data_IF_687521148245
#
_entry.id   IF_687521148245
#
_cell.length_a   1.000
_cell.length_b   1.000
_cell.length_c   1.000
_cell.angle_alpha   90.00
_cell.angle_beta   90.00
_cell.angle_gamma   90.00
#
_symmetry.space_group_name_H-M   'P 1'
#
loop_
_entity.id
_entity.type
_entity.pdbx_description
1 polymer ?
#
# COMPACT_ATOMS: atom_id res chain seq x y z
N UNK A 1 28.35 -3.59 20.70
CA UNK A 1 29.12 -4.42 19.77
C UNK A 1 28.74 -3.55 18.11
N UNK A 2 29.59 -3.20 17.48
CA UNK A 2 29.08 -2.87 16.04
C UNK A 2 28.69 -3.66 15.55
N UNK A 3 27.21 -4.05 15.11
CA UNK A 3 26.69 -5.26 14.69
C UNK A 3 26.27 -4.55 12.79
N UNK A 4 26.57 -3.50 12.54
CA UNK A 4 26.34 -2.90 11.46
C UNK A 4 27.37 -3.17 10.55
N UNK A 5 28.27 -3.44 10.90
CA UNK A 5 29.43 -4.49 10.29
C UNK A 5 29.35 -5.82 9.36
N UNK A 6 28.12 -6.33 9.75
CA UNK A 6 27.09 -7.78 8.97
C UNK A 6 26.59 -7.10 7.86
N UNK A 7 26.32 -5.70 8.03
CA UNK A 7 25.06 -5.51 6.52
C UNK A 7 25.65 -4.79 5.53
N UNK A 8 24.85 -5.37 4.43
CA UNK A 8 26.05 -5.57 3.24
C UNK A 8 24.45 -4.16 2.52
N UNK A 9 24.77 -2.84 1.82
CA UNK A 9 23.92 -1.60 1.56
C UNK A 9 23.55 -2.70 0.30
N UNK A 10 22.44 -2.03 0.35
CA UNK A 10 21.33 -2.15 -0.79
C UNK A 10 21.16 -0.42 -1.44
N UNK A 11 21.68 -0.96 -2.66
CA UNK A 11 21.87 0.41 -3.42
C UNK A 11 20.70 0.38 -4.78
N UNK A 12 20.38 1.74 -4.86
CA UNK A 12 19.56 1.68 -5.67
C UNK A 12 20.53 1.67 -7.59
N UNK A 13 19.98 0.93 -8.85
CA UNK A 13 21.07 1.11 -9.77
C UNK A 13 20.47 2.23 -10.45
N UNK A 14 19.50 2.59 -10.35
CA UNK A 14 18.83 3.80 -11.00
C UNK A 14 19.34 5.43 -10.43
N UNK A 15 19.88 6.77 -10.88
CA UNK A 15 20.16 7.82 -9.92
C UNK A 15 19.00 8.71 -9.57
N UNK A 16 17.43 8.19 -10.33
CA UNK A 16 16.25 8.95 -10.25
C UNK A 16 15.57 7.65 -8.76
N UNK A 17 16.13 6.92 -9.05
CA UNK A 17 16.14 6.53 -7.56
C UNK A 17 16.91 6.15 -6.25
N UNK A 18 17.65 7.23 -6.59
CA UNK A 18 18.73 7.35 -5.36
C UNK A 18 18.45 8.26 -3.99
N UNK A 19 18.43 7.78 -3.13
CA UNK A 19 17.68 8.81 -2.14
C UNK A 19 16.25 8.39 -1.67
N UNK A 20 15.55 7.49 -2.06
CA UNK A 20 14.45 6.75 -1.89
C UNK A 20 14.41 5.89 -1.21
N UNK A 21 13.37 5.83 -0.38
CA UNK A 21 12.62 4.87 0.23
C UNK A 21 12.58 3.52 -0.43
N UNK A 22 12.93 2.45 -0.12
CA UNK A 22 12.85 0.77 -1.11
C UNK A 22 11.17 0.40 -0.35
N UNK A 23 10.54 0.91 0.10
CA UNK A 23 9.80 0.17 0.82
C UNK A 23 8.07 1.11 0.03
N UNK A 24 8.47 2.66 -0.38
CA UNK A 24 7.49 3.20 -0.88
C UNK A 24 7.77 4.79 -1.24
N UNK A 25 9.11 4.70 -2.34
CA UNK A 25 9.51 6.02 -2.89
C UNK A 25 9.55 7.20 -2.34
N UNK A 26 9.16 7.14 -0.98
CA UNK A 26 9.17 8.25 -0.29
C UNK A 26 10.73 8.49 -0.36
N UNK A 27 11.17 9.86 0.49
CA UNK A 27 12.72 10.21 0.46
C UNK A 27 13.34 9.55 1.61
N UNK A 28 14.50 9.17 1.52
CA UNK A 28 14.93 8.61 2.46
C UNK A 28 15.63 9.23 3.99
N UNK A 29 15.00 8.89 4.77
CA UNK A 29 15.97 9.91 6.16
C UNK A 29 16.62 8.57 6.51
N UNK A 30 16.78 7.29 6.45
CA UNK A 30 17.88 6.54 7.16
C UNK A 30 17.80 5.72 6.61
N UNK A 31 18.64 4.49 7.09
CA UNK A 31 18.89 2.74 6.87
C UNK A 31 18.04 2.03 7.90
N UNK A 32 17.34 1.13 7.56
CA UNK A 32 16.45 0.21 7.74
C UNK A 32 17.48 -1.20 7.71
N UNK A 33 17.84 -2.10 8.83
CA UNK A 33 18.00 -2.98 8.58
C UNK A 33 17.61 -4.61 8.96
N UNK A 34 18.10 -5.14 7.54
CA UNK A 34 16.82 -6.78 7.52
C UNK A 34 18.05 -7.96 7.37
N UNK A 35 17.78 -8.79 8.87
CA UNK A 35 16.70 -8.42 10.17
C UNK A 35 17.46 -7.31 10.92
N UNK A 36 16.37 -6.88 11.95
CA UNK A 36 16.88 -5.88 12.84
C UNK A 36 18.02 -5.65 13.36
N UNK A 37 18.53 -5.37 14.05
CA UNK A 37 20.00 -5.22 14.46
C UNK A 37 19.39 -5.79 15.76
N UNK A 38 18.99 -5.42 16.27
CA UNK A 38 18.21 -5.50 17.74
C UNK A 38 17.35 -7.35 18.20
N UNK A 39 17.27 -7.91 16.47
CA UNK A 39 17.62 -9.05 16.84
C UNK A 39 18.13 -10.15 15.66
N UNK A 40 19.95 -9.25 16.04
CA UNK A 40 20.93 -10.21 15.38
C UNK A 40 21.52 -11.80 15.98
N UNK A 41 21.04 -11.73 17.17
CA UNK A 41 21.35 -13.23 17.75
C UNK A 41 20.60 -14.58 17.56
N UNK A 42 18.95 -13.68 17.29
CA UNK A 42 18.20 -15.02 16.88
C UNK A 42 18.43 -15.38 15.23
N UNK A 43 19.17 -14.37 14.85
CA UNK A 43 19.42 -14.90 13.10
C UNK A 43 20.89 -15.68 12.94
N UNK A 44 21.95 -14.70 13.57
CA UNK A 44 23.37 -15.10 14.04
C UNK A 44 23.81 -16.65 14.94
N UNK A 45 22.89 -16.40 16.14
CA UNK A 45 22.97 -17.98 16.64
C UNK A 45 22.05 -19.19 16.41
N UNK A 46 21.15 -19.23 15.68
CA UNK A 46 20.36 -19.99 15.33
C UNK A 46 20.53 -20.30 13.56
N UNK A 47 21.84 -19.80 13.05
CA UNK A 47 22.35 -19.92 11.51
C UNK A 47 20.81 -20.44 10.88
N UNK A 48 19.62 -19.32 10.94
CA UNK A 48 18.92 -19.30 10.04
C UNK A 48 19.14 -18.41 8.84
N UNK A 49 18.84 -18.50 7.73
CA UNK A 49 18.84 -17.65 6.42
C UNK A 49 18.15 -16.13 6.70
N UNK A 50 19.15 -15.37 5.92
CA UNK A 50 18.74 -13.74 6.50
C UNK A 50 19.73 -13.18 5.18
N UNK A 51 19.11 -11.93 5.16
CA UNK A 51 19.38 -10.78 3.98
C UNK A 51 20.59 -10.78 4.55
N UNK A 52 20.66 -10.01 5.73
CA UNK A 52 21.88 -8.98 6.09
C UNK A 52 22.05 -8.15 5.46
N UNK A 53 20.81 -7.25 5.04
CA UNK A 53 21.06 -5.81 4.14
C UNK A 53 20.53 -4.82 5.17
N UNK A 54 21.52 -3.41 4.82
CA UNK A 54 21.18 -2.33 4.97
C UNK A 54 20.19 -1.60 3.70
N UNK A 55 19.10 -1.47 3.79
CA UNK A 55 18.02 -0.21 2.92
C UNK A 55 17.69 0.50 3.50
N UNK A 56 17.49 1.84 2.19
CA UNK A 56 17.54 2.96 2.43
C UNK A 56 15.43 3.14 2.84
N UNK A 57 15.49 4.13 3.78
CA UNK A 57 14.15 3.71 4.52
C UNK A 57 13.89 5.49 4.87
N UNK A 58 12.06 5.72 4.66
CA UNK A 58 12.19 7.20 5.57
C UNK A 58 11.54 6.79 7.04
N UNK A 59 11.21 7.66 7.82
CA UNK A 59 11.18 8.02 9.17
C UNK A 59 10.23 7.05 9.14
N UNK A 60 8.71 7.17 8.70
CA UNK A 60 7.66 6.45 8.86
C UNK A 60 7.94 4.97 8.69
N UNK A 61 8.10 4.24 7.25
CA UNK A 61 8.27 2.88 7.33
C UNK A 61 9.36 2.32 7.96
N UNK A 62 10.18 3.03 8.62
CA UNK A 62 11.35 2.34 9.62
C UNK A 62 10.76 2.60 10.96
N UNK A 63 9.85 3.15 11.25
CA UNK A 63 8.52 3.40 12.56
C UNK A 63 7.55 2.37 12.52
N UNK A 64 7.23 2.18 11.29
CA UNK A 64 6.43 1.06 11.19
C UNK A 64 6.47 -0.56 11.33
N UNK A 65 8.55 -0.38 11.00
CA UNK A 65 8.70 -1.71 10.36
C UNK A 65 9.65 -2.01 12.10
N UNK A 66 10.58 -1.19 12.90
CA UNK A 66 11.62 -1.13 13.86
C UNK A 66 11.03 -2.33 15.06
N UNK A 67 9.65 -2.65 15.04
CA UNK A 67 9.64 -4.03 15.79
C UNK A 67 9.37 -5.83 14.98
N UNK A 68 8.95 -5.63 13.70
CA UNK A 68 8.74 -6.41 12.60
C UNK A 68 10.40 -7.78 12.62
N UNK A 69 10.45 -8.81 13.08
CA UNK A 69 11.65 -9.35 12.89
C UNK A 69 11.65 -10.68 11.99
N UNK A 70 11.42 -9.58 10.56
CA UNK A 70 11.67 -10.30 9.46
C UNK A 70 13.27 -10.30 8.91
N UNK A 71 13.53 -11.38 8.38
CA UNK A 71 14.79 -11.60 8.22
C UNK A 71 14.95 -11.28 6.53
N UNK A 72 14.22 -10.98 5.46
CA UNK A 72 14.45 -10.61 3.79
C UNK A 72 13.20 -9.70 3.74
N UNK A 73 13.63 -9.22 2.78
CA UNK A 73 13.29 -7.78 2.38
C UNK A 73 11.55 -7.87 1.92
N UNK A 74 11.50 -8.95 1.11
CA UNK A 74 9.39 -9.35 0.71
C UNK A 74 8.72 -9.01 2.01
N UNK A 75 9.31 -10.60 2.45
CA UNK A 75 8.16 -10.40 4.10
C UNK A 75 7.82 -8.99 4.65
N UNK A 76 8.81 -8.39 4.61
CA UNK A 76 9.08 -7.26 5.56
C UNK A 76 8.35 -5.72 4.48
N UNK A 77 8.65 -5.55 3.30
CA UNK A 77 7.05 -4.75 2.49
C UNK A 77 6.04 -5.31 2.54
N UNK A 78 5.78 -6.56 2.67
CA UNK A 78 4.09 -6.96 2.52
C UNK A 78 3.68 -6.80 4.39
N UNK A 79 4.07 -6.98 5.07
CA UNK A 79 4.42 -6.32 6.38
C UNK A 79 3.64 -4.62 6.66
N UNK A 80 4.77 -4.38 6.16
CA UNK A 80 4.73 -2.52 6.03
C UNK A 80 3.50 -2.02 5.27
N UNK A 81 2.96 -2.96 3.85
CA UNK A 81 1.84 -2.08 3.42
C UNK A 81 0.79 -2.40 4.04
N UNK A 82 0.77 -3.70 5.06
CA UNK A 82 -0.55 -4.02 5.59
C UNK A 82 -0.57 -2.64 7.00
N UNK A 83 0.27 -2.52 7.11
CA UNK A 83 0.65 -1.90 8.35
C UNK A 83 0.35 -0.42 7.90
N UNK A 84 0.64 0.25 6.80
CA UNK A 84 0.61 1.19 6.02
C UNK A 84 -0.92 1.37 5.83
N UNK A 85 -1.52 0.37 5.45
CA UNK A 85 -3.18 0.98 4.70
C UNK A 85 -3.84 0.66 6.33
N UNK A 86 -3.72 0.25 7.70
CA UNK A 86 -4.63 0.28 8.54
C UNK A 86 -4.43 1.69 8.79
N UNK A 87 -3.04 2.37 9.14
CA UNK A 87 -2.40 3.40 9.55
C UNK A 87 -3.65 4.74 9.24
N UNK A 88 -3.49 4.33 7.62
CA UNK A 88 -4.22 5.44 6.74
C UNK A 88 -5.87 4.87 6.10
N UNK A 89 -6.11 3.89 6.78
CA UNK A 89 -7.40 3.07 6.20
C UNK A 89 -8.92 4.54 6.39
N UNK A 90 -8.71 5.54 6.89
CA UNK A 90 -9.73 6.54 6.94
C UNK A 90 -9.64 7.70 5.37
N UNK A 91 -8.52 7.67 4.98
CA UNK A 91 -7.88 8.89 4.09
C UNK A 91 -8.33 7.94 3.32
N UNK A 92 -8.12 6.45 2.98
CA UNK A 92 -7.99 6.05 1.59
C UNK A 92 -9.43 5.84 1.42
N UNK A 93 -10.50 5.60 2.34
CA UNK A 93 -12.11 5.67 2.21
C UNK A 93 -11.95 7.42 1.91
N UNK A 94 -12.13 8.26 1.97
CA UNK A 94 -12.29 10.01 1.96
C UNK A 94 -11.67 9.79 0.10
N UNK A 95 -10.78 9.50 -0.15
CA UNK A 95 -10.37 9.32 -1.33
C UNK A 95 -11.04 8.68 -2.32
N UNK A 96 -11.41 7.04 -1.79
CA UNK A 96 -12.00 5.93 -2.54
C UNK A 96 -13.77 6.99 -2.93
N UNK A 97 -14.47 7.20 -1.68
CA UNK A 97 -15.94 7.74 -1.79
C UNK A 97 -16.26 8.96 -1.94
N UNK A 98 -15.13 10.17 -2.00
CA UNK A 98 -15.95 11.54 -2.38
C UNK A 98 -14.79 12.17 -3.31
N UNK A 99 -15.91 12.78 -4.17
CA UNK A 99 -15.43 13.75 -5.59
C UNK A 99 -15.81 14.92 -4.78
N UNK A 100 -14.53 15.58 -6.25
CA UNK A 100 -14.20 17.29 -5.79
C UNK A 100 -15.79 17.76 -5.76
N UNK A 101 -16.41 17.81 -6.70
CA UNK A 101 -17.65 18.06 -6.76
C UNK A 101 -18.76 17.86 -5.66
N UNK A 102 -18.72 16.42 -4.45
CA UNK A 102 -19.05 16.21 -3.38
C UNK A 102 -18.73 17.04 -2.25
N UNK A 103 -17.53 17.46 -2.41
CA UNK A 103 -16.75 18.42 -1.22
C UNK A 103 -17.04 19.60 -1.67
N UNK A 104 -17.14 20.22 -2.83
CA UNK A 104 -17.34 21.56 -2.65
C UNK A 104 -19.17 21.61 -2.51
N UNK A 105 -20.09 20.87 -2.41
CA UNK A 105 -20.98 21.62 -2.52
C UNK A 105 -21.19 21.07 -0.86
N UNK A 106 -19.53 20.82 0.29
CA UNK A 106 -20.28 20.65 1.68
C UNK A 106 -19.81 22.03 2.37
N UNK A 107 -19.86 22.29 3.65
CA UNK A 107 -19.68 23.32 4.33
C UNK A 107 -18.23 23.90 4.34
N UNK A 108 -17.65 24.73 4.90
CA UNK A 108 -16.35 25.58 4.67
C UNK A 108 -15.03 24.32 5.34
N UNK A 109 -15.80 24.22 7.02
CA UNK A 109 -14.63 23.63 7.81
C UNK A 109 -15.36 22.59 7.30
N UNK A 110 -15.87 21.46 6.91
CA UNK A 110 -15.85 20.01 6.39
C UNK A 110 -14.96 19.98 5.38
N UNK A 111 -15.09 20.59 4.25
CA UNK A 111 -14.24 21.19 3.34
C UNK A 111 -12.67 20.82 3.43
N UNK A 112 -12.25 21.81 4.53
CA UNK A 112 -11.12 21.36 4.75
C UNK A 112 -10.17 20.05 5.29
N UNK A 113 -11.49 19.38 6.10
CA UNK A 113 -11.30 18.01 6.18
C UNK A 113 -10.98 16.98 5.10
N UNK A 114 -12.06 17.38 4.13
CA UNK A 114 -12.17 16.38 3.03
C UNK A 114 -11.16 16.17 2.22
N UNK A 115 -10.62 17.60 1.54
CA UNK A 115 -9.43 17.82 0.89
C UNK A 115 -8.13 17.16 1.72
N UNK A 116 -8.03 17.31 2.87
CA UNK A 116 -7.02 16.96 3.56
C UNK A 116 -6.65 15.23 3.48
N UNK A 117 -7.97 14.93 3.82
CA UNK A 117 -8.10 13.31 3.64
C UNK A 117 -8.23 12.74 2.12
N UNK A 118 -8.21 13.69 1.30
CA UNK A 118 -8.14 13.42 -0.13
C UNK A 118 -6.93 12.98 -0.44
N UNK A 119 -6.25 14.25 -0.30
CA UNK A 119 -4.69 14.01 -0.50
C UNK A 119 -3.82 13.24 0.05
N UNK A 120 -4.07 12.69 1.49
CA UNK A 120 -3.82 11.72 2.44
C UNK A 120 -3.43 10.56 1.59
N UNK A 121 -5.09 10.53 1.19
CA UNK A 121 -5.77 9.19 0.57
C UNK A 121 -4.96 8.78 -0.19
N UNK A 122 -5.15 9.10 -1.85
CA UNK A 122 -3.95 9.67 -3.01
C UNK A 122 -2.82 8.67 -2.89
N UNK A 123 -1.80 9.83 -2.04
CA UNK A 123 -0.40 9.11 -1.60
C UNK A 123 -0.72 8.83 -0.73
N UNK A 124 -1.07 7.92 0.43
CA UNK A 124 -0.77 6.49 0.89
C UNK A 124 -1.10 5.02 -0.31
N UNK A 125 -2.18 5.49 -1.26
CA UNK A 125 -2.40 4.72 -2.39
C UNK A 125 -1.15 4.57 -3.27
N UNK A 126 -0.62 5.62 -3.39
CA UNK A 126 0.78 5.58 -4.61
C UNK A 126 1.92 4.77 -3.61
N UNK A 127 1.96 5.16 -2.13
CA UNK A 127 2.74 4.33 -1.48
C UNK A 127 2.86 3.34 -1.20
N UNK A 128 1.27 2.43 -1.41
CA UNK A 128 0.96 1.11 -1.37
C UNK A 128 1.27 0.15 -2.80
N UNK A 129 0.78 1.00 -3.78
CA UNK A 129 0.69 0.76 -5.34
C UNK A 129 2.66 0.20 -5.66
N UNK A 130 3.50 1.15 -4.95
CA UNK A 130 4.29 1.55 -5.42
C UNK A 130 5.34 -0.10 -4.99
N UNK A 131 6.34 -0.53 -6.00
CA UNK A 131 6.59 -2.10 -6.72
C UNK A 131 8.11 -2.03 -6.04
N UNK A 132 8.65 -1.09 -5.52
CA UNK A 132 10.28 -0.77 -5.24
C UNK A 132 10.70 -0.08 -6.77
N UNK A 133 12.20 -0.41 -6.37
CA UNK A 133 13.18 -0.33 -7.94
C UNK A 133 14.22 -1.16 -7.99
N UNK A 134 14.91 -1.33 -8.85
CA UNK A 134 15.88 -2.11 -9.41
C UNK A 134 17.19 -1.82 -8.50
N UNK A 135 17.76 -2.61 -7.81
CA UNK A 135 18.72 -2.55 -6.87
C UNK A 135 19.89 -3.35 -6.84
N UNK A 136 21.38 -3.58 -6.09
CA UNK A 136 22.27 -3.98 -6.38
C UNK A 136 22.84 -4.25 -5.18
N UNK A 137 22.90 -5.57 -4.44
CA UNK A 137 23.99 -5.85 -3.15
C UNK A 137 24.54 -6.97 -3.70
N UNK A 138 26.08 -6.65 -2.75
CA UNK A 138 27.38 -7.30 -3.23
C UNK A 138 27.41 -7.72 -4.85
N UNK A 139 27.30 -6.64 -5.37
CA UNK A 139 27.28 -7.23 -7.06
C UNK A 139 26.10 -7.50 -7.66
N UNK A 140 25.44 -8.59 -7.03
CA UNK A 140 24.60 -8.82 -7.28
C UNK A 140 23.00 -7.60 -8.17
N UNK A 141 22.52 -7.48 -9.00
CA UNK A 141 21.69 -7.18 -9.48
C UNK A 141 19.65 -7.73 -9.29
N UNK A 142 18.98 -7.13 -8.61
CA UNK A 142 17.90 -7.40 -8.50
C UNK A 142 17.45 -6.43 -9.32
N UNK A 143 16.20 -6.81 -10.49
CA UNK A 143 15.51 -6.32 -11.30
C UNK A 143 13.60 -6.54 -10.77
N UNK A 144 13.51 -4.81 -10.04
CA UNK A 144 12.09 -5.36 -9.96
C UNK A 144 11.09 -5.14 -10.74
N UNK A 145 9.88 -5.97 -11.04
CA UNK A 145 9.05 -6.59 -11.23
C UNK A 145 8.37 -4.96 -12.05
N UNK A 146 8.31 -4.30 -13.32
CA UNK A 146 7.08 -3.69 -13.56
C UNK A 146 6.11 -3.55 -13.21
N UNK A 147 5.07 -2.81 -12.35
CA UNK A 147 3.83 -2.94 -11.99
C UNK A 147 2.97 -3.33 -13.10
N UNK A 148 2.35 -4.50 -13.35
CA UNK A 148 0.81 -4.28 -13.81
C UNK A 148 -0.14 -3.78 -13.49
N UNK A 149 -0.78 -3.08 -14.53
CA UNK A 149 -1.91 -2.28 -14.52
C UNK A 149 -2.93 -3.08 -14.15
N UNK A 150 -3.39 -2.81 -12.81
CA UNK A 150 -4.57 -3.47 -12.43
C UNK A 150 -5.84 -2.48 -13.14
N UNK A 151 -6.81 -4.01 -13.36
CA UNK A 151 -7.67 -3.31 -14.26
C UNK A 151 -8.87 -3.67 -13.42
N UNK A 152 -9.72 -3.01 -12.80
CA UNK A 152 -10.97 -2.89 -11.90
C UNK A 152 -12.21 -3.26 -12.55
N UNK A 153 -13.40 -4.29 -12.99
CA UNK A 153 -14.28 -5.04 -13.55
C UNK A 153 -15.78 -4.49 -13.19
N UNK A 154 -16.71 -3.86 -13.98
CA UNK A 154 -17.82 -4.05 -13.73
C UNK A 154 -18.57 -5.11 -14.27
N UNK A 155 -18.51 -5.88 -14.26
CA UNK A 155 -19.12 -6.62 -15.72
C UNK A 155 -18.39 -6.51 -16.96
N UNK A 156 -18.44 -6.23 -17.95
CA UNK A 156 -18.35 -5.93 -19.11
C UNK A 156 -17.09 -4.64 -19.79
N UNK A 157 -17.84 -3.83 -18.24
CA UNK A 157 -17.39 -2.66 -18.17
C UNK A 157 -15.33 -2.41 -17.52
N UNK A 158 -15.04 -1.95 -18.27
CA UNK A 158 -12.70 -2.17 -17.43
C UNK A 158 -12.59 -0.43 -16.94
N UNK A 159 -11.91 -0.51 -15.80
CA UNK A 159 -11.55 0.90 -15.18
C UNK A 159 -10.09 0.63 -14.80
N UNK A 160 -9.81 1.99 -14.91
CA UNK A 160 -7.99 2.00 -14.69
C UNK A 160 -7.93 2.13 -12.70
N UNK A 161 -8.82 2.38 -12.01
CA UNK A 161 -9.12 2.51 -10.67
C UNK A 161 -10.42 2.19 -10.16
N UNK A 162 -10.00 1.57 -8.79
CA UNK A 162 -10.96 1.33 -7.67
C UNK A 162 -12.10 2.16 -7.79
N UNK A 163 -11.55 3.62 -7.21
CA UNK A 163 -12.88 4.79 -7.31
C UNK A 163 -13.59 4.97 -8.81
N UNK A 164 -12.82 5.08 -9.87
CA UNK A 164 -13.71 5.23 -11.08
C UNK A 164 -14.77 3.94 -10.68
N UNK A 165 -14.49 2.68 -11.10
CA UNK A 165 -15.16 1.38 -10.71
C UNK A 165 -16.19 1.63 -10.21
N UNK A 166 -16.06 2.13 -8.76
CA UNK A 166 -17.17 2.25 -7.23
C UNK A 166 -18.27 3.08 -7.88
N UNK A 167 -17.85 4.66 -8.42
CA UNK A 167 -18.59 5.64 -8.68
C UNK A 167 -19.65 5.21 -10.06
N UNK A 168 -18.98 4.50 -11.16
CA UNK A 168 -19.59 3.77 -12.02
C UNK A 168 -20.98 3.02 -11.58
N UNK A 169 -20.39 1.69 -10.70
CA UNK A 169 -21.20 0.65 -10.41
C UNK A 169 -22.32 1.34 -8.73
N UNK A 170 -21.78 2.59 -7.94
CA UNK A 170 -22.62 3.09 -7.47
C UNK A 170 -23.94 3.44 -8.18
N UNK A 171 -23.86 4.36 -9.11
CA UNK A 171 -24.48 5.03 -10.21
C UNK A 171 -25.42 4.30 -10.98
N UNK A 172 -24.79 3.55 -11.61
CA UNK A 172 -25.61 2.52 -12.48
C UNK A 172 -26.40 1.88 -11.99
N UNK A 173 -26.27 1.23 -11.02
CA UNK A 173 -26.78 -0.21 -9.66
C UNK A 173 -27.78 0.61 -8.90
N UNK A 174 -27.40 1.67 -8.53
CA UNK A 174 -27.82 2.42 -7.54
C UNK A 174 -28.02 1.95 -6.08
N UNK A 175 -26.44 1.82 -5.79
CA UNK A 175 -25.93 1.07 -4.54
C UNK A 175 -25.28 2.43 -3.73
N UNK A 176 -25.51 2.38 -3.21
CA UNK A 176 -24.47 3.57 -1.71
C UNK A 176 -22.85 3.28 -2.13
N UNK A 177 -22.09 3.98 -2.66
CA UNK A 177 -20.90 3.87 -2.42
C UNK A 177 -20.18 2.91 -1.10
N UNK A 178 -20.63 3.26 -0.23
CA UNK A 178 -20.29 3.03 1.24
C UNK A 178 -20.27 1.55 1.13
N UNK A 179 -21.56 0.91 0.94
CA UNK A 179 -22.62 0.35 0.81
C UNK A 179 -21.61 -1.38 -0.01
N UNK A 180 -21.63 -0.66 -1.21
CA UNK A 180 -21.02 -1.02 -2.59
C UNK A 180 -19.38 -1.75 -2.16
N UNK A 181 -18.11 -0.95 -1.64
CA UNK A 181 -16.99 -0.78 -1.00
C UNK A 181 -17.18 -1.87 -0.39
N UNK A 182 -17.96 -1.92 0.74
CA UNK A 182 -18.37 -2.94 2.09
C UNK A 182 -18.40 -4.44 0.95
N UNK A 183 -19.50 -4.50 0.38
CA UNK A 183 -19.65 -5.73 -0.46
C UNK A 183 -18.57 -6.13 -1.44
N UNK A 184 -17.60 -5.09 -2.08
CA UNK A 184 -17.00 -5.74 -3.06
C UNK A 184 -15.60 -6.19 -1.75
N UNK A 185 -15.07 -5.84 -0.81
CA UNK A 185 -14.21 -6.42 0.08
C UNK A 185 -14.83 -7.80 0.97
N UNK A 186 -16.16 -7.90 1.21
CA UNK A 186 -16.59 -9.12 1.56
C UNK A 186 -17.16 -10.17 0.23
N UNK A 187 -16.80 -9.91 -0.98
CA UNK A 187 -17.00 -11.12 -1.88
C UNK A 187 -15.66 -11.06 -3.06
N UNK A 188 -14.67 -11.33 -2.52
CA UNK A 188 -13.32 -11.46 -3.03
C UNK A 188 -13.04 -10.31 -4.62
N UNK A 189 -12.91 -9.22 -3.52
CA UNK A 189 -12.53 -7.99 -4.40
C UNK A 189 -13.25 -8.14 -5.70
N UNK A 190 -14.27 -8.29 -6.11
CA UNK A 190 -15.17 -8.22 -7.33
C UNK A 190 -16.58 -7.80 -7.32
N UNK A 191 -17.07 -6.18 -7.74
CA UNK A 191 -18.18 -5.77 -7.97
C UNK A 191 -19.02 -6.14 -8.44
N UNK A 192 -18.98 -7.13 -9.62
CA UNK A 192 -19.96 -8.35 -10.13
C UNK A 192 -20.21 -9.21 -9.31
N UNK A 193 -19.92 -9.69 -8.05
CA UNK A 193 -20.14 -10.43 -6.78
C UNK A 193 -20.73 -9.64 -5.90
N UNK A 194 -20.41 -8.55 -5.58
CA UNK A 194 -20.83 -7.71 -4.59
C UNK A 194 -22.41 -6.89 -5.12
N UNK A 195 -22.81 -6.80 -6.69
CA UNK A 195 -23.76 -6.45 -7.26
C UNK A 195 -25.08 -7.46 -7.08
N UNK A 196 -25.05 -8.51 -7.29
CA UNK A 196 -25.20 -9.66 -7.61
C UNK A 196 -25.74 -10.07 -6.12
N UNK A 197 -24.93 -10.24 -5.32
CA UNK A 197 -25.42 -10.07 -3.52
C UNK A 197 -26.31 -9.13 -3.31
N UNK A 198 -25.89 -8.05 -3.53
CA UNK A 198 -27.35 -6.70 -3.04
C UNK A 198 -27.77 -6.93 -3.66
N UNK A 199 -28.36 -7.59 -4.79
CA UNK A 199 -29.65 -7.67 -5.43
C UNK A 199 -30.20 -8.41 -5.18
N UNK A 200 -29.75 -10.06 -4.43
CA UNK A 200 -30.23 -11.19 -4.35
C UNK A 200 -30.63 -11.19 -3.06
N UNK A 201 -30.01 -10.27 -2.00
CA UNK A 201 -31.00 -10.02 -0.76
C UNK A 201 -32.03 -9.16 -1.09
N UNK A 202 -32.31 -8.03 -1.60
CA UNK A 202 -33.72 -7.58 -1.85
C UNK A 202 -35.02 -8.89 -2.41
N UNK A 203 -34.16 -9.16 -3.06
CA UNK A 203 -35.10 -10.42 -3.92
C UNK A 203 -35.57 -11.62 -2.44
N UNK A 204 -35.32 -11.85 -1.51
CA UNK A 204 -35.46 -12.93 -0.38
C UNK A 204 -36.31 -11.87 0.97
N UNK A 205 -36.16 -10.63 0.70
CA UNK A 205 -37.19 -9.54 1.86
C UNK A 205 -38.34 -9.55 1.23
N UNK A 206 -38.68 -9.80 0.58
CA UNK A 206 -40.12 -9.86 -0.65
C UNK A 206 -40.83 -11.18 -0.60
#
# INVERSE_FOLDING_TARGET
MNYEKFYEPLNAVHSANFNRCIYCGCEKARSDFIPPIKFIHDWQDGNLEADFISVPSCHECFDLLKNENNSTLEPRIAVLKKRLAEKYKKAIRVFNHWSMEEIEEMDAAFQISLKGGMRLGKETLSRLQFTGFDYEVNGSITRVAKPQREVFKVFDDEFSSFREALAFASATYQIKKSRLSQLYFDNDESFDRAIEVFHGLLKKED
#
